data_IF_953799989036
#
_entry.id   IF_953799989036
#
_cell.length_a   1.000
_cell.length_b   1.000
_cell.length_c   1.000
_cell.angle_alpha   90.00
_cell.angle_beta   90.00
_cell.angle_gamma   90.00
#
_symmetry.space_group_name_H-M   'P 1'
#
loop_
_entity.id
_entity.type
_entity.pdbx_description
1 polymer ?
#
# COMPACT_ATOMS: atom_id res chain seq x y z
N UNK A 1 23.71 -11.97 -15.74
CA UNK A 1 23.09 -13.07 -15.33
C UNK A 1 22.60 -13.94 -14.36
N UNK A 2 21.66 -14.36 -14.09
CA UNK A 2 20.59 -14.67 -12.71
C UNK A 2 21.04 -16.28 -12.95
N UNK A 3 21.28 -16.93 -12.39
CA UNK A 3 21.21 -18.59 -12.14
C UNK A 3 20.26 -19.09 -11.04
N UNK A 4 18.84 -19.42 -11.62
CA UNK A 4 18.26 -19.98 -11.03
C UNK A 4 18.78 -21.68 -10.63
N UNK A 5 18.86 -21.80 -9.31
CA UNK A 5 19.02 -23.37 -9.49
C UNK A 5 17.64 -24.18 -8.59
N UNK A 6 17.41 -24.99 -9.73
CA UNK A 6 15.84 -25.68 -9.53
C UNK A 6 16.25 -27.16 -8.43
N UNK A 7 14.86 -27.21 -7.60
CA UNK A 7 15.09 -28.21 -6.56
C UNK A 7 15.06 -29.84 -6.96
N UNK A 8 15.51 -30.65 -6.22
CA UNK A 8 15.75 -32.09 -6.98
C UNK A 8 14.60 -33.05 -5.74
N UNK A 9 13.91 -33.69 -6.60
CA UNK A 9 12.51 -34.25 -6.42
C UNK A 9 12.01 -35.84 -5.06
N UNK A 10 10.71 -35.56 -4.89
CA UNK A 10 10.26 -36.30 -3.60
C UNK A 10 10.65 -37.52 -4.17
N UNK A 11 10.68 -38.92 -3.40
CA UNK A 11 10.90 -40.09 -3.33
C UNK A 11 9.20 -41.01 -2.75
N UNK A 12 9.07 -41.92 -3.05
CA UNK A 12 7.40 -42.44 -2.58
C UNK A 12 7.66 -43.86 -2.12
N UNK A 13 7.57 -44.24 -1.07
CA UNK A 13 6.81 -45.59 -0.38
C UNK A 13 8.01 -46.51 -0.07
N UNK A 14 6.84 -47.24 0.72
CA UNK A 14 5.50 -48.07 0.84
C UNK A 14 4.95 -48.36 1.74
N UNK A 15 3.74 -48.91 1.68
CA UNK A 15 2.87 -48.98 2.64
C UNK A 15 2.51 -50.55 3.74
N UNK A 16 2.75 -50.37 4.69
CA UNK A 16 2.07 -52.19 5.12
C UNK A 16 1.27 -51.63 6.38
N UNK A 17 -0.08 -52.76 6.77
CA UNK A 17 -1.48 -52.19 7.48
C UNK A 17 -1.45 -53.13 8.88
N UNK A 18 -1.85 -52.73 9.66
CA UNK A 18 -2.78 -53.25 10.80
C UNK A 18 -2.40 -53.26 12.18
N UNK A 19 -2.57 -52.86 13.63
CA UNK A 19 -3.67 -53.38 13.91
C UNK A 19 -4.31 -52.16 15.21
N UNK A 20 -5.61 -52.30 15.78
CA UNK A 20 -5.97 -51.40 17.24
C UNK A 20 -5.81 -52.02 18.37
N UNK A 21 -5.62 -51.62 19.59
CA UNK A 21 -6.23 -51.08 20.89
C UNK A 21 -5.47 -50.18 21.46
N UNK A 22 -5.95 -49.19 21.91
CA UNK A 22 -6.64 -48.48 23.48
C UNK A 22 -5.69 -48.59 24.60
N UNK A 23 -5.87 -47.25 25.13
CA UNK A 23 -5.63 -46.72 26.42
C UNK A 23 -4.76 -47.30 26.89
N UNK A 24 -3.56 -46.00 27.96
CA UNK A 24 -3.37 -45.35 28.97
C UNK A 24 -3.05 -44.04 29.42
N UNK A 25 -3.61 -43.36 30.28
CA UNK A 25 -3.07 -42.32 30.35
C UNK A 25 -1.61 -41.88 31.41
N UNK A 26 -1.11 -41.30 30.65
CA UNK A 26 0.12 -40.48 31.32
C UNK A 26 0.26 -39.00 31.07
N UNK A 27 0.15 -38.49 32.16
CA UNK A 27 0.35 -36.39 32.39
C UNK A 27 1.49 -36.04 31.54
N UNK A 28 1.37 -35.28 30.81
CA UNK A 28 2.80 -34.25 30.44
C UNK A 28 2.73 -32.76 30.19
N UNK A 29 2.71 -32.14 31.05
CA UNK A 29 3.11 -30.91 31.34
C UNK A 29 2.59 -29.93 29.79
N UNK A 30 2.03 -29.51 29.79
CA UNK A 30 1.82 -27.83 28.73
C UNK A 30 3.29 -26.96 29.58
N UNK A 31 3.67 -27.38 28.56
CA UNK A 31 4.99 -26.17 28.14
C UNK A 31 4.32 -25.18 27.33
N UNK A 32 3.79 -24.06 27.74
CA UNK A 32 3.97 -22.60 27.45
C UNK A 32 4.81 -22.43 26.65
N UNK A 33 4.34 -22.00 25.27
CA UNK A 33 5.44 -21.52 24.72
C UNK A 33 6.25 -19.90 25.33
N UNK A 34 7.08 -19.79 26.15
CA UNK A 34 7.97 -18.63 26.08
C UNK A 34 7.51 -17.68 24.87
N UNK A 35 6.13 -16.71 25.11
CA UNK A 35 6.44 -15.68 24.04
C UNK A 35 7.96 -14.85 24.35
N UNK A 36 8.75 -15.28 23.22
CA UNK A 36 9.78 -14.39 23.04
C UNK A 36 9.47 -12.55 23.24
N UNK A 37 9.34 -12.11 23.75
CA UNK A 37 9.14 -10.93 24.83
C UNK A 37 10.46 -10.18 23.29
N UNK A 38 9.99 -9.68 21.99
CA UNK A 38 10.80 -8.63 21.31
C UNK A 38 10.94 -7.79 22.08
N UNK A 39 12.19 -7.73 22.99
CA UNK A 39 12.92 -6.78 23.05
C UNK A 39 12.45 -5.46 22.31
N UNK A 40 11.98 -4.53 22.14
CA UNK A 40 11.60 -3.03 21.42
C UNK A 40 12.98 -2.58 21.71
N UNK A 41 13.56 -2.60 20.96
CA UNK A 41 14.92 -1.86 20.93
C UNK A 41 14.77 -0.26 21.45
N UNK A 42 14.64 -0.09 22.09
CA UNK A 42 14.04 1.67 22.65
C UNK A 42 15.39 2.66 22.80
N UNK A 43 15.61 3.13 21.72
CA UNK A 43 16.47 4.57 21.63
C UNK A 43 16.97 5.48 22.07
N UNK A 44 17.31 5.79 23.46
CA UNK A 44 17.30 6.41 24.57
C UNK A 44 18.09 8.08 24.05
N UNK A 45 17.41 8.54 23.34
CA UNK A 45 17.78 9.77 22.52
C UNK A 45 18.80 10.60 23.12
N UNK A 46 17.65 11.07 24.27
CA UNK A 46 17.52 12.19 25.54
C UNK A 46 18.99 11.76 26.37
N UNK A 47 19.84 10.62 26.13
CA UNK A 47 21.08 9.93 27.21
C UNK A 47 22.36 10.34 26.18
N UNK A 48 22.46 11.41 25.23
CA UNK A 48 23.24 11.07 24.10
C UNK A 48 24.05 12.38 24.66
N UNK A 49 25.35 12.24 25.38
CA UNK A 49 26.39 13.08 26.04
C UNK A 49 26.87 14.06 25.03
N UNK A 50 26.89 13.77 23.43
CA UNK A 50 27.41 15.04 22.43
C UNK A 50 26.14 15.19 21.54
N UNK A 51 25.80 16.77 21.99
CA UNK A 51 25.09 17.19 21.16
C UNK A 51 25.74 17.60 19.70
N UNK A 52 25.00 17.28 17.98
CA UNK A 52 25.14 17.79 17.34
C UNK A 52 25.80 19.16 17.05
N UNK A 53 26.88 19.67 16.40
CA UNK A 53 27.27 20.66 16.20
C UNK A 53 26.50 21.89 15.62
N UNK A 54 26.01 22.87 16.15
CA UNK A 54 25.65 24.50 15.61
C UNK A 54 24.79 24.34 14.17
N UNK A 55 23.74 23.61 13.79
CA UNK A 55 23.33 23.62 12.45
C UNK A 55 23.39 22.45 11.56
N UNK A 56 24.04 21.46 12.15
CA UNK A 56 23.80 19.63 11.73
C UNK A 56 22.69 18.58 12.38
N UNK A 57 22.31 18.43 11.58
CA UNK A 57 20.65 18.22 11.44
C UNK A 57 20.78 16.05 12.06
N UNK A 58 21.90 15.79 11.19
CA UNK A 58 22.35 14.16 11.24
C UNK A 58 23.67 13.97 10.59
N UNK A 59 23.81 12.68 11.92
CA UNK A 59 25.47 12.50 11.10
C UNK A 59 25.65 11.80 9.68
N UNK A 60 24.44 10.63 9.97
CA UNK A 60 24.36 9.68 8.68
C UNK A 60 22.84 9.47 8.50
N UNK A 61 22.60 9.65 6.97
CA UNK A 61 20.77 9.78 6.60
C UNK A 61 21.16 8.80 5.36
N UNK A 62 20.17 7.27 5.62
CA UNK A 62 20.02 6.98 4.92
C UNK A 62 18.48 6.71 4.32
N UNK A 63 17.76 6.28 2.88
CA UNK A 63 16.36 6.26 3.06
C UNK A 63 16.33 6.05 1.15
N UNK A 64 14.83 5.17 1.71
CA UNK A 64 14.56 4.53 0.37
C UNK A 64 13.97 5.30 -0.84
N UNK A 65 14.16 6.27 -0.48
CA UNK A 65 13.66 7.58 -1.63
C UNK A 65 12.00 7.97 -1.16
N UNK A 66 11.28 8.26 -2.37
CA UNK A 66 9.65 8.51 -1.75
C UNK A 66 9.18 7.33 -2.75
N UNK A 67 8.03 6.63 -1.78
CA UNK A 67 6.95 6.35 -2.48
C UNK A 67 5.83 6.73 -3.98
N UNK A 68 5.77 6.77 -4.46
CA UNK A 68 4.71 6.66 -6.17
C UNK A 68 3.31 6.53 -5.56
N UNK A 69 2.25 7.43 -5.83
CA UNK A 69 1.10 7.05 -6.02
C UNK A 69 0.90 5.91 -7.15
N UNK A 70 -0.39 4.68 -6.70
CA UNK A 70 -0.68 4.05 -7.85
C UNK A 70 -0.59 4.74 -8.77
N UNK A 71 -0.41 3.88 -10.37
CA UNK A 71 -1.04 4.77 -11.44
C UNK A 71 -2.30 5.02 -11.91
N UNK A 72 -3.06 5.96 -12.38
CA UNK A 72 -5.03 6.09 -11.71
C UNK A 72 -5.30 4.90 -13.40
N UNK A 73 -6.45 4.08 -12.80
CA UNK A 73 -6.68 3.08 -13.28
C UNK A 73 -8.14 3.38 -13.46
N UNK A 74 -8.73 3.52 -14.96
CA UNK A 74 -9.83 4.06 -15.03
C UNK A 74 -10.98 3.14 -15.43
N UNK A 75 -12.12 3.47 -14.97
CA UNK A 75 -12.73 3.34 -14.70
C UNK A 75 -14.30 2.89 -15.86
N UNK A 76 -13.92 3.79 -16.67
CA UNK A 76 -15.24 3.82 -18.12
C UNK A 76 -16.32 3.88 -17.67
N UNK A 77 -16.72 5.04 -16.72
CA UNK A 77 -17.91 5.26 -16.73
C UNK A 77 -18.36 6.76 -17.62
N UNK A 78 -18.99 6.59 -18.39
CA UNK A 78 -19.16 7.58 -18.78
C UNK A 78 -19.61 9.05 -18.31
N UNK A 79 -18.90 10.02 -18.36
CA UNK A 79 -19.78 11.65 -18.49
C UNK A 79 -20.69 11.48 -18.89
N UNK A 80 -21.84 12.39 -18.74
CA UNK A 80 -22.75 13.22 -19.58
C UNK A 80 -22.77 14.59 -19.44
N UNK A 81 -23.05 14.61 -20.83
CA UNK A 81 -22.74 16.30 -21.23
C UNK A 81 -24.10 17.07 -21.74
N UNK A 82 -24.84 17.67 -21.88
CA UNK A 82 -25.86 18.26 -22.21
C UNK A 82 -26.74 17.12 -22.62
N UNK A 83 -26.86 16.20 -21.89
CA UNK A 83 -27.31 14.82 -21.91
C UNK A 83 -26.89 13.68 -22.62
N UNK A 84 -25.62 14.40 -23.44
CA UNK A 84 -25.27 13.07 -24.51
C UNK A 84 -23.41 12.56 -23.23
N UNK A 85 -23.56 11.08 -23.98
CA UNK A 85 -22.30 10.41 -23.27
C UNK A 85 -20.96 11.14 -24.14
N UNK A 86 -20.48 11.39 -22.99
CA UNK A 86 -18.66 12.00 -23.55
C UNK A 86 -17.61 10.79 -22.53
N UNK A 87 -17.27 10.06 -23.89
CA UNK A 87 -15.88 9.72 -23.84
C UNK A 87 -14.63 10.21 -23.57
N UNK A 88 -13.89 10.20 -22.64
CA UNK A 88 -12.43 10.84 -22.11
C UNK A 88 -11.79 9.99 -22.20
N UNK A 89 -10.32 10.74 -22.08
CA UNK A 89 -9.15 9.52 -21.86
C UNK A 89 -8.89 9.53 -20.56
N UNK A 90 -8.02 8.05 -20.46
CA UNK A 90 -7.45 8.17 -18.68
C UNK A 90 -6.79 8.98 -17.90
N UNK A 91 -6.81 10.12 -18.55
CA UNK A 91 -6.07 11.31 -18.23
C UNK A 91 -7.23 12.74 -17.32
N UNK A 92 -8.36 12.44 -18.72
CA UNK A 92 -9.09 13.31 -18.57
C UNK A 92 -10.38 12.60 -17.61
N UNK A 93 -10.38 11.30 -17.67
CA UNK A 93 -11.05 10.67 -16.65
C UNK A 93 -10.83 10.65 -15.09
N UNK A 94 -9.55 10.60 -14.95
CA UNK A 94 -9.09 10.94 -13.88
C UNK A 94 -9.11 12.27 -13.07
N UNK A 95 -8.79 12.93 -13.63
CA UNK A 95 -9.37 14.74 -13.24
C UNK A 95 -10.84 14.69 -13.27
N UNK A 96 -11.73 14.12 -13.84
CA UNK A 96 -12.82 14.28 -13.86
C UNK A 96 -13.55 13.22 -12.65
N UNK A 97 -13.23 12.82 -11.85
CA UNK A 97 -12.94 11.71 -10.86
C UNK A 97 -12.71 12.42 -10.21
N UNK A 98 -11.44 13.23 -9.81
CA UNK A 98 -11.08 14.25 -8.97
C UNK A 98 -12.21 14.95 -8.83
N UNK A 99 -12.91 15.96 -9.39
CA UNK A 99 -13.90 16.84 -9.09
C UNK A 99 -14.69 16.09 -8.54
N UNK A 100 -15.73 14.89 -9.48
CA UNK A 100 -16.99 13.99 -8.90
C UNK A 100 -16.70 14.06 -7.22
N UNK A 101 -15.54 13.76 -6.54
CA UNK A 101 -14.85 13.07 -5.38
C UNK A 101 -15.44 14.49 -4.70
N UNK A 102 -15.44 15.40 -4.45
CA UNK A 102 -15.40 17.19 -4.05
C UNK A 102 -16.65 17.57 -4.18
N UNK A 103 -17.84 16.65 -4.97
CA UNK A 103 -18.84 17.36 -5.57
C UNK A 103 -20.25 17.95 -4.28
N UNK A 104 -19.86 16.70 -2.88
CA UNK A 104 -20.74 16.92 -2.08
C UNK A 104 -20.12 18.24 -1.13
N UNK A 105 -18.64 18.37 -1.25
CA UNK A 105 -18.08 19.05 -0.39
C UNK A 105 -18.06 20.80 -0.55
N UNK A 106 -18.31 21.64 0.04
CA UNK A 106 -18.71 23.07 0.38
C UNK A 106 -17.18 23.91 -0.84
N UNK A 107 -16.20 22.92 -0.84
CA UNK A 107 -15.71 23.49 -2.53
C UNK A 107 -16.23 23.71 -3.25
N UNK A 108 -17.32 22.64 -3.93
CA UNK A 108 -17.83 22.34 -4.85
C UNK A 108 -18.59 24.07 -5.24
N UNK A 109 -19.29 24.42 -4.03
CA UNK A 109 -20.26 25.70 -4.34
C UNK A 109 -19.25 27.15 -4.25
N UNK A 110 -17.84 26.85 -4.17
CA UNK A 110 -16.87 28.27 -4.57
C UNK A 110 -16.59 28.48 -5.86
N UNK A 111 -16.98 29.85 -6.30
CA UNK A 111 -16.82 30.15 -7.46
C UNK A 111 -15.37 29.94 -7.90
N UNK A 112 -14.37 30.62 -7.28
CA UNK A 112 -12.73 30.23 -7.40
C UNK A 112 -12.50 29.10 -7.88
N UNK A 113 -12.84 27.94 -6.76
CA UNK A 113 -12.68 26.91 -7.15
C UNK A 113 -13.48 26.33 -8.50
N UNK A 114 -14.26 26.02 -8.90
CA UNK A 114 -15.27 26.15 -10.27
C UNK A 114 -14.28 26.50 -11.30
N UNK A 115 -13.82 28.16 -11.35
CA UNK A 115 -13.64 28.63 -12.20
C UNK A 115 -11.47 28.42 -12.84
N UNK A 116 -11.46 27.64 -11.90
CA UNK A 116 -9.78 27.14 -11.55
C UNK A 116 -10.09 25.98 -12.03
N UNK A 117 -10.80 25.07 -11.63
CA UNK A 117 -11.27 23.65 -12.65
C UNK A 117 -11.57 23.87 -13.94
N UNK A 118 -12.46 24.27 -14.12
CA UNK A 118 -13.03 24.34 -15.45
C UNK A 118 -11.90 25.10 -16.35
N UNK A 119 -11.32 26.08 -15.79
CA UNK A 119 -10.22 26.25 -16.63
C UNK A 119 -8.94 25.34 -16.78
N UNK A 120 -8.65 24.69 -15.77
CA UNK A 120 -7.31 23.29 -16.37
C UNK A 120 -8.38 22.73 -16.91
N UNK A 121 -9.27 21.86 -16.61
CA UNK A 121 -10.09 20.99 -16.99
C UNK A 121 -10.19 21.13 -19.00
N UNK A 122 -10.59 22.49 -19.07
CA UNK A 122 -10.58 22.63 -20.39
C UNK A 122 -9.69 22.25 -21.42
N UNK A 123 -8.56 22.96 -20.76
CA UNK A 123 -7.19 23.01 -21.49
C UNK A 123 -6.87 21.30 -21.31
N UNK A 124 -7.32 20.57 -20.39
CA UNK A 124 -6.65 19.19 -20.95
C UNK A 124 -7.59 18.50 -21.99
N UNK A 125 -8.91 18.68 -21.90
CA UNK A 125 -10.11 18.52 -23.01
C UNK A 125 -9.72 18.65 -24.46
N UNK A 126 -8.36 20.31 -24.40
CA UNK A 126 -8.23 20.18 -25.78
C UNK A 126 -9.07 21.31 -26.30
N UNK A 127 -8.46 21.78 -27.87
CA UNK A 127 -9.52 22.25 -28.51
C UNK A 127 -10.48 21.39 -29.24
N UNK A 128 -11.61 20.84 -30.05
CA UNK A 128 -11.87 20.74 -31.04
C UNK A 128 -11.30 20.83 -32.33
#
# INVERSE_FOLDING_TARGET
>A
KWREKKAPPAKKAPANKKKRKADDEEEKAAKKPKKEVKQELVYEWWKEEEPLPEGKKWRFLEHNGVIFPPKYEPHGVKMKYDGHDVELTADQEAVATMYASMISTDYATKKTFLTNFWKDFSALLGKD
#
